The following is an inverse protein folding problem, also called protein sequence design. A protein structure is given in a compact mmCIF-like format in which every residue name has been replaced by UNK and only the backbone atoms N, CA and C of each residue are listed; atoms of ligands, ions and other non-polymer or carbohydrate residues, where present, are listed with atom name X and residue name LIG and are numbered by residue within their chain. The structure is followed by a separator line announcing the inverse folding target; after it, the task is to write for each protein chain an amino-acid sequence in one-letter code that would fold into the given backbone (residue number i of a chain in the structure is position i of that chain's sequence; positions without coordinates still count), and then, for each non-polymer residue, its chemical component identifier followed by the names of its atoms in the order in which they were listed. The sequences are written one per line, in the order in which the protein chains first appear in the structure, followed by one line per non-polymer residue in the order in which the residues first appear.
data_IF_375709735456
#
_entry.id   IF_375709735456
#
_cell.length_a   1.000
_cell.length_b   1.000
_cell.length_c   1.000
_cell.angle_alpha   90.00
_cell.angle_beta   90.00
_cell.angle_gamma   90.00
#
_symmetry.space_group_name_H-M   'P 1'
#
loop_
_entity.id
_entity.type
_entity.pdbx_description
1 polymer ?
#
# COMPACT_ATOMS: atom_id res chain seq x y z
N UNK A 1 14.75 6.54 12.77
CA UNK A 1 15.21 5.63 13.15
C UNK A 1 13.92 4.54 12.19
N UNK A 2 14.90 3.16 12.13
CA UNK A 2 13.86 2.31 11.80
C UNK A 2 13.13 1.48 12.48
N UNK A 3 12.24 0.72 12.53
CA UNK A 3 10.91 0.45 14.00
C UNK A 3 12.07 -1.27 14.27
N UNK A 4 11.61 -0.87 15.48
CA UNK A 4 11.85 -2.78 15.78
C UNK A 4 10.82 -3.61 15.41
N UNK A 5 10.87 -4.67 15.32
CA UNK A 5 9.55 -5.95 15.05
C UNK A 5 8.65 -6.18 15.72
N UNK A 6 8.52 -4.63 17.05
CA UNK A 6 7.37 -4.94 18.05
C UNK A 6 6.95 -3.14 17.41
N UNK A 7 7.80 -2.51 17.47
CA UNK A 7 7.23 -1.34 16.87
C UNK A 7 6.19 -1.43 15.53
N UNK A 8 7.17 -2.22 14.28
CA UNK A 8 6.19 -2.70 13.16
C UNK A 8 5.13 -2.95 13.88
N UNK A 9 4.69 -4.44 14.94
CA UNK A 9 3.68 -4.89 15.07
C UNK A 9 2.67 -4.11 15.97
N UNK A 10 3.34 -3.00 16.66
CA UNK A 10 1.78 -1.74 17.06
C UNK A 10 1.60 -1.19 16.04
N UNK A 11 2.45 -0.80 14.88
CA UNK A 11 2.18 0.00 13.35
C UNK A 11 1.19 -0.69 13.07
N UNK A 12 0.86 -2.29 13.22
CA UNK A 12 -0.05 -2.78 12.49
C UNK A 12 -1.28 -3.19 13.22
N UNK A 13 -1.32 -2.77 14.54
CA UNK A 13 -2.05 -3.21 15.64
C UNK A 13 -3.26 -2.48 15.17
N UNK A 14 -2.43 -0.75 15.36
CA UNK A 14 -2.91 0.23 15.32
C UNK A 14 -3.22 0.96 14.26
N UNK A 15 -2.94 0.24 12.85
CA UNK A 15 -2.79 0.63 11.66
C UNK A 15 -4.46 1.41 10.86
N UNK A 16 -5.61 1.03 11.62
CA UNK A 16 -6.42 1.81 11.18
C UNK A 16 -6.91 2.42 12.52
N UNK A 17 -6.06 3.07 13.49
CA UNK A 17 -6.04 4.10 14.62
C UNK A 17 -6.82 3.83 15.54
N UNK A 18 -6.99 3.02 16.01
CA UNK A 18 -7.91 2.08 17.36
C UNK A 18 -7.13 1.02 17.66
N UNK A 19 -6.70 0.57 18.99
CA UNK A 19 -6.37 -0.54 19.49
C UNK A 19 -7.59 -1.75 19.70
N UNK A 20 -7.43 -2.60 18.43
CA UNK A 20 -9.09 -3.66 19.21
C UNK A 20 -8.55 -4.66 20.51
N UNK A 21 -9.20 -5.42 20.81
CA UNK A 21 -8.94 -6.43 22.14
C UNK A 21 -8.45 -7.75 21.57
N UNK A 22 -8.31 -7.93 20.81
CA UNK A 22 -8.08 -8.93 19.54
C UNK A 22 -6.34 -8.61 19.49
N UNK A 23 -6.19 -7.34 18.72
CA UNK A 23 -5.15 -6.64 18.87
C UNK A 23 -3.77 -6.73 19.67
N UNK A 24 -4.48 -5.99 20.69
CA UNK A 24 -4.04 -6.22 22.03
C UNK A 24 -3.41 -7.89 22.61
N UNK A 25 -4.08 -8.45 22.32
CA UNK A 25 -3.92 -9.80 23.12
C UNK A 25 -2.51 -10.85 21.93
N UNK A 26 -2.82 -10.09 20.54
CA UNK A 26 -1.69 -10.25 19.86
C UNK A 26 -0.82 -9.83 20.05
N UNK A 27 -0.03 -8.38 20.72
CA UNK A 27 0.58 -7.75 20.37
C UNK A 27 1.18 -8.84 22.13
N UNK A 28 0.33 -9.36 23.00
CA UNK A 28 1.05 -10.18 23.97
C UNK A 28 1.81 -10.80 23.32
N UNK A 29 1.10 -12.20 22.49
CA UNK A 29 1.59 -12.48 21.55
C UNK A 29 3.11 -12.70 20.92
N UNK A 30 2.92 -11.43 20.34
CA UNK A 30 3.95 -11.06 19.90
C UNK A 30 5.54 -10.82 20.91
N UNK A 31 5.49 -9.57 22.01
CA UNK A 31 5.82 -10.36 22.99
C UNK A 31 6.66 -11.06 23.75
N UNK A 32 5.56 -12.63 23.90
CA UNK A 32 6.45 -13.77 23.55
C UNK A 32 7.18 -13.85 22.88
N UNK A 33 6.89 -14.40 21.50
CA UNK A 33 7.36 -15.00 20.21
C UNK A 33 8.89 -13.73 20.32
N UNK A 34 9.20 -12.58 20.47
CA UNK A 34 9.97 -11.44 20.55
C UNK A 34 10.95 -12.13 21.41
N UNK A 35 10.76 -13.04 22.66
CA UNK A 35 11.13 -12.39 24.13
C UNK A 35 11.44 -11.64 25.18
N UNK A 36 10.66 -10.43 24.52
CA UNK A 36 10.82 -8.87 25.17
C UNK A 36 10.43 -9.38 26.76
N UNK A 37 11.07 -8.39 27.68
CA UNK A 37 10.27 -8.09 28.75
C UNK A 37 9.41 -6.74 28.98
N UNK A 38 8.09 -6.75 30.19
CA UNK A 38 7.77 -6.04 30.39
C UNK A 38 8.34 -4.43 30.02
N UNK A 39 9.27 -4.74 31.05
CA UNK A 39 10.16 -3.31 30.90
C UNK A 39 10.93 -3.10 29.62
N UNK A 40 10.81 -3.60 28.63
CA UNK A 40 11.58 -3.55 27.37
C UNK A 40 10.76 -3.10 25.94
N UNK A 41 9.55 -3.97 26.64
CA UNK A 41 8.02 -3.75 25.60
C UNK A 41 7.79 -2.33 25.48
N UNK A 42 7.57 -1.99 27.24
CA UNK A 42 6.91 -0.69 27.75
C UNK A 42 7.77 0.74 27.20
N UNK A 43 9.32 0.26 27.35
CA UNK A 43 10.34 1.51 26.89
C UNK A 43 9.53 1.83 25.57
N UNK A 44 9.27 0.94 24.63
CA UNK A 44 9.21 0.68 23.03
C UNK A 44 8.01 1.36 22.32
N UNK A 45 6.82 0.85 23.40
CA UNK A 45 5.83 1.51 23.90
C UNK A 45 5.48 3.25 23.78
N UNK A 46 6.28 3.59 24.99
CA UNK A 46 6.39 4.80 25.36
C UNK A 46 7.07 5.54 24.13
N UNK A 47 8.04 5.08 23.46
CA UNK A 47 8.60 5.87 22.36
C UNK A 47 7.77 6.08 21.55
N UNK A 48 7.00 4.63 20.96
CA UNK A 48 6.03 4.59 19.88
C UNK A 48 5.01 5.95 20.46
N UNK A 49 4.48 5.76 21.29
CA UNK A 49 3.05 6.84 21.44
C UNK A 49 3.78 8.30 21.59
N UNK A 50 4.87 7.92 21.96
CA UNK A 50 5.69 10.00 22.20
C UNK A 50 5.61 10.33 20.67
N UNK A 51 5.56 9.46 19.46
CA UNK A 51 5.96 9.24 17.92
C UNK A 51 4.40 9.43 17.72
N UNK A 52 3.28 8.49 18.24
CA UNK A 52 2.15 8.81 17.65
C UNK A 52 0.85 9.84 18.41
N UNK A 53 1.24 10.18 19.65
CA UNK A 53 0.59 11.36 20.44
C UNK A 53 0.09 12.58 19.88
N UNK A 54 0.82 12.70 18.48
CA UNK A 54 0.81 13.75 17.85
C UNK A 54 -0.21 13.63 16.82
N UNK A 55 -0.83 12.23 16.47
CA UNK A 55 -1.77 11.83 16.00
C UNK A 55 -2.72 11.26 16.22
N UNK A 56 -3.48 12.53 16.93
CA UNK A 56 -5.03 12.14 17.84
C UNK A 56 -5.99 11.58 16.38
N UNK A 57 -6.08 10.76 16.62
CA UNK A 57 -6.89 9.36 15.74
C UNK A 57 -8.65 8.99 16.80
N UNK A 58 -10.00 8.54 16.45
CA UNK A 58 -11.05 7.66 16.87
C UNK A 58 -11.46 6.91 15.51
N UNK A 59 -10.83 5.78 15.72
CA UNK A 59 -11.25 5.03 14.54
C UNK A 59 -11.82 3.60 15.48
N UNK A 60 -12.07 2.37 14.34
CA UNK A 60 -12.83 1.41 15.27
C UNK A 60 -12.27 0.14 15.74
N UNK A 61 -10.82 -0.74 15.35
CA UNK A 61 -10.23 -1.45 15.85
C UNK A 61 -10.34 -2.27 14.39
N UNK A 62 -9.47 -2.56 13.74
CA UNK A 62 -9.71 -2.97 12.23
C UNK A 62 -8.16 -4.17 12.08
N UNK A 63 -7.11 -2.93 13.00
CA UNK A 63 -6.15 -3.15 12.36
C UNK A 63 -5.51 -4.31 13.17
N UNK A 64 -6.09 -5.86 13.39
CA UNK A 64 -5.99 -7.04 13.98
C UNK A 64 -5.48 -7.59 13.14
N UNK A 65 -6.35 -8.01 11.85
CA UNK A 65 -5.97 -8.85 10.47
C UNK A 65 -4.85 -8.82 10.14
N UNK A 66 -4.11 -7.53 10.05
CA UNK A 66 -2.69 -7.32 9.77
C UNK A 66 -1.86 -7.85 10.38
N UNK A 67 -1.96 -7.91 11.43
CA UNK A 67 -1.00 -8.23 12.72
C UNK A 67 -1.30 -9.94 13.05
N UNK A 68 -2.38 -10.56 12.70
CA UNK A 68 -2.85 -11.84 12.59
C UNK A 68 -1.85 -12.52 11.32
N UNK A 69 -1.80 -12.00 10.50
CA UNK A 69 -1.16 -12.59 9.13
C UNK A 69 0.38 -12.31 9.34
N UNK A 70 0.81 -11.30 9.97
CA UNK A 70 2.82 -11.07 10.12
C UNK A 70 2.95 -12.06 11.15
N UNK A 71 1.88 -11.87 12.21
CA UNK A 71 2.13 -13.23 13.54
C UNK A 71 2.17 -14.69 12.69
N UNK A 72 1.19 -14.83 11.81
CA UNK A 72 1.21 -16.48 11.18
C UNK A 72 2.56 -16.56 10.53
N UNK A 73 2.88 -15.55 9.54
CA UNK A 73 4.42 -15.62 9.12
C UNK A 73 5.31 -15.59 10.24
N UNK A 74 5.35 -15.16 11.10
CA UNK A 74 6.86 -15.35 12.03
C UNK A 74 7.01 -16.91 12.20
N UNK A 75 6.10 -17.57 11.99
CA UNK A 75 5.80 -18.93 12.94
C UNK A 75 6.64 -19.77 12.42
N UNK A 76 6.95 -19.81 10.76
CA UNK A 76 7.74 -20.17 9.81
C UNK A 76 9.16 -20.25 10.15
N UNK A 77 9.72 -20.18 11.17
CA UNK A 77 11.03 -20.18 11.90
C UNK A 77 11.97 -21.28 10.96
N UNK A 78 11.71 -21.95 10.21
CA UNK A 78 12.76 -23.03 9.28
C UNK A 78 13.01 -22.05 8.19
N UNK A 79 12.41 -21.07 7.67
CA UNK A 79 12.70 -20.60 6.39
C UNK A 79 13.03 -18.95 6.83
N UNK A 80 13.01 -18.72 7.65
CA UNK A 80 13.00 -17.58 7.87
C UNK A 80 14.90 -17.32 8.40
N UNK A 81 15.56 -17.88 8.71
CA UNK A 81 16.94 -17.98 8.72
C UNK A 81 17.41 -18.39 7.69
N UNK A 82 17.73 -19.08 7.07
CA UNK A 82 18.04 -19.20 5.62
C UNK A 82 17.78 -18.30 4.75
N UNK A 83 16.74 -17.52 4.58
CA UNK A 83 16.34 -16.54 3.81
C UNK A 83 16.82 -15.19 4.22
N UNK A 84 16.94 -15.04 5.68
CA UNK A 84 17.86 -13.68 6.00
C UNK A 84 19.25 -13.54 5.79
N UNK A 85 20.11 -15.09 5.64
CA UNK A 85 21.08 -14.74 5.04
C UNK A 85 21.41 -14.37 3.26
N UNK A 86 20.28 -14.80 2.84
CA UNK A 86 20.22 -14.65 1.62
C UNK A 86 19.96 -13.23 1.14
N UNK A 87 18.87 -12.40 1.98
CA UNK A 87 18.83 -11.11 2.28
C UNK A 87 19.89 -10.43 2.89
N UNK A 88 21.02 -10.57 3.01
CA UNK A 88 22.05 -10.06 4.00
C UNK A 88 23.07 -10.16 2.62
N UNK A 89 23.49 -11.86 2.12
CA UNK A 89 24.43 -11.76 0.47
C UNK A 89 23.71 -10.17 -0.56
N UNK A 90 22.36 -10.94 -0.88
CA UNK A 90 21.64 -9.58 -1.85
C UNK A 90 21.67 -8.21 -1.33
N UNK A 91 22.01 -7.94 -0.61
CA UNK A 91 22.00 -6.60 0.10
C UNK A 91 23.05 -6.28 -0.17
N UNK A 92 24.46 -6.54 0.25
CA UNK A 92 25.89 -6.95 -0.16
C UNK A 92 26.26 -6.22 -2.08
N UNK A 93 25.22 -7.12 -2.45
CA UNK A 93 25.48 -7.36 -4.12
C UNK A 93 24.84 -6.00 -4.60
N UNK A 94 23.51 -5.66 -4.05
CA UNK A 94 22.72 -4.32 -4.65
C UNK A 94 23.75 -2.95 -3.76
N UNK A 95 24.53 -2.80 -3.08
CA UNK A 95 25.12 -2.15 -2.15
C UNK A 95 24.55 -2.05 -1.11
N UNK A 96 24.78 -1.75 0.21
CA UNK A 96 24.67 -1.15 1.48
C UNK A 96 25.34 -0.39 2.04
N UNK A 97 24.00 0.62 2.48
CA UNK A 97 24.33 1.41 2.88
C UNK A 97 24.57 1.33 5.08
N UNK A 98 25.91 2.23 5.47
CA UNK A 98 26.07 2.28 7.05
C UNK A 98 25.06 2.37 7.45
N UNK A 99 24.12 3.15 7.52
CA UNK A 99 22.74 3.27 7.87
C UNK A 99 21.51 2.00 7.89
N UNK A 100 21.50 1.75 6.52
CA UNK A 100 21.16 0.78 6.33
C UNK A 100 21.11 -0.74 7.03
N UNK A 101 22.13 -1.15 6.90
CA UNK A 101 22.81 -2.02 7.98
C UNK A 101 22.86 -2.19 9.29
N UNK A 102 23.06 -0.89 9.93
CA UNK A 102 22.66 -0.71 10.93
C UNK A 102 21.17 -1.42 11.87
N UNK A 103 20.25 -0.37 10.72
CA UNK A 103 19.00 -0.20 10.83
C UNK A 103 18.56 -2.10 10.59
N UNK A 104 19.36 -2.66 9.86
CA UNK A 104 18.64 -3.41 9.33
C UNK A 104 18.87 -5.04 10.05
N UNK A 105 20.57 -4.89 10.83
CA UNK A 105 20.71 -5.79 12.00
C UNK A 105 20.20 -5.65 12.95
N UNK A 106 19.55 -4.37 13.77
CA UNK A 106 18.40 -4.17 14.82
C UNK A 106 17.13 -4.75 14.34
N UNK A 107 17.34 -4.37 13.38
CA UNK A 107 15.82 -5.30 13.42
C UNK A 107 15.69 -6.70 13.25
N UNK A 108 16.79 -7.15 12.45
CA UNK A 108 17.20 -8.81 12.31
C UNK A 108 17.02 -9.22 14.10
N UNK A 109 18.41 -9.09 14.13
CA UNK A 109 17.99 -9.30 16.01
C UNK A 109 17.00 -9.41 16.88
N UNK A 110 15.75 -8.20 16.37
CA UNK A 110 14.89 -8.25 17.25
C UNK A 110 13.98 -9.68 16.66
N UNK A 111 14.07 -10.22 16.18
CA UNK A 111 13.78 -11.37 15.15
C UNK A 111 14.50 -12.48 15.85
N UNK A 112 15.74 -12.25 16.32
CA UNK A 112 16.55 -13.85 16.44
C UNK A 112 17.15 -13.81 15.00
N UNK A 113 17.44 -13.29 14.18
CA UNK A 113 18.07 -13.41 13.01
C UNK A 113 19.03 -12.97 12.74
N UNK A 114 19.44 -11.98 13.43
CA UNK A 114 20.96 -11.01 13.54
C UNK A 114 22.20 -11.58 12.94
N UNK A 115 22.05 -12.86 13.42
CA UNK A 115 23.71 -13.71 12.82
C UNK A 115 22.96 -14.21 11.86
N UNK A 116 22.58 -14.72 11.02
CA UNK A 116 22.06 -15.33 10.09
C UNK A 116 22.35 -14.45 9.26
N UNK A 117 21.49 -13.17 9.29
CA UNK A 117 21.75 -11.75 8.10
C UNK A 117 23.18 -11.39 7.98
N UNK A 118 23.86 -11.67 9.46
CA UNK A 118 25.55 -11.11 9.02
C UNK A 118 26.43 -11.69 8.48
N UNK A 119 25.83 -13.49 8.30
CA UNK A 119 26.65 -14.50 8.10
C UNK A 119 26.69 -14.29 6.49
N UNK A 120 25.22 -13.80 6.13
CA UNK A 120 24.95 -13.35 4.58
C UNK A 120 25.70 -11.81 4.44
N UNK A 121 25.68 -11.14 4.87
CA UNK A 121 26.40 -9.77 4.58
C UNK A 121 28.10 -10.49 4.63
N UNK A 122 28.60 -10.85 5.17
CA UNK A 122 30.14 -11.16 5.93
C UNK A 122 30.61 -12.64 5.12
N UNK A 123 29.73 -13.03 4.40
CA UNK A 123 30.52 -13.75 3.24
C UNK A 123 30.96 -15.54 4.53
N UNK A 124 30.13 -15.60 5.35
CA UNK A 124 30.75 -16.61 6.46
C UNK A 124 30.09 -17.88 5.97
N UNK A 125 29.30 -17.67 5.54
CA UNK A 125 28.77 -18.80 4.77
C UNK A 125 28.13 -18.57 3.49
N UNK A 126 27.78 -19.95 2.71
CA UNK A 126 26.62 -19.80 1.44
C UNK A 126 25.69 -19.69 1.88
N UNK A 127 24.82 -18.67 1.17
CA UNK A 127 23.78 -18.68 0.95
C UNK A 127 23.17 -18.73 -0.58
N UNK A 128 22.05 -19.04 -0.75
CA UNK A 128 21.40 -19.39 -1.66
C UNK A 128 21.41 -18.11 -2.43
N UNK A 129 21.01 -17.84 -3.92
CA UNK A 129 20.42 -16.87 -4.70
C UNK A 129 19.30 -16.31 -3.89
N UNK A 130 18.65 -14.99 -3.62
CA UNK A 130 17.27 -14.25 -3.47
C UNK A 130 16.29 -14.50 -4.54
N UNK A 131 15.93 -15.16 -4.49
CA UNK A 131 14.34 -15.55 -4.96
C UNK A 131 13.22 -15.10 -5.10
N UNK A 132 13.09 -14.99 -3.06
CA UNK A 132 11.71 -15.00 -2.40
C UNK A 132 12.03 -15.04 -1.27
N UNK A 133 10.84 -13.86 -0.42
CA UNK A 133 10.86 -13.99 1.04
C UNK A 133 10.12 -14.33 1.56
N UNK A 134 9.42 -14.67 2.83
CA UNK A 134 8.09 -14.61 3.53
C UNK A 134 7.78 -13.07 3.65
N UNK A 135 6.33 -12.63 4.24
CA UNK A 135 5.80 -11.41 4.50
C UNK A 135 6.63 -10.98 5.97
N UNK A 136 6.78 -12.26 6.32
CA UNK A 136 7.55 -11.79 8.13
C UNK A 136 8.92 -10.91 7.77
N UNK A 137 9.49 -10.78 6.27
CA UNK A 137 10.19 -10.23 6.42
C UNK A 137 10.69 -8.84 5.42
N UNK A 138 9.21 -8.60 4.97
CA UNK A 138 9.00 -7.63 4.35
C UNK A 138 9.52 -6.24 4.88
N UNK A 139 9.81 -5.49 6.43
CA UNK A 139 9.96 -4.41 6.79
C UNK A 139 12.02 -4.95 6.79
N UNK A 140 12.18 -6.30 6.74
CA UNK A 140 13.64 -6.15 6.54
C UNK A 140 14.05 -6.05 5.04
N UNK A 141 13.78 -6.05 4.04
CA UNK A 141 13.54 -6.01 2.67
C UNK A 141 13.67 -4.63 2.40
N UNK A 142 12.52 -4.14 3.24
CA UNK A 142 12.46 -2.19 3.00
C UNK A 142 13.78 -1.77 3.30
N UNK A 143 14.04 -2.11 4.28
CA UNK A 143 15.05 -1.50 5.26
C UNK A 143 16.61 -2.06 4.42
N UNK A 144 16.04 -2.83 4.02
CA UNK A 144 17.94 -3.46 3.07
C UNK A 144 17.80 -2.61 1.64
N UNK A 145 16.78 -2.27 1.38
CA UNK A 145 16.57 -1.44 0.28
C UNK A 145 16.45 -2.76 -1.23
N UNK A 146 16.06 -4.01 -0.72
CA UNK A 146 15.99 -5.04 -1.90
C UNK A 146 14.68 -5.26 -2.62
N UNK A 147 13.58 -4.34 -2.21
CA UNK A 147 11.91 -3.80 -2.88
C UNK A 147 12.49 -3.38 -4.16
N UNK A 148 13.60 -2.31 -4.24
CA UNK A 148 14.09 -1.92 -5.63
C UNK A 148 14.94 -2.36 -6.31
N UNK A 149 15.91 -3.11 -5.70
CA UNK A 149 17.53 -3.83 -6.48
C UNK A 149 17.70 -4.85 -6.68
N UNK A 150 16.35 -6.16 -6.66
CA UNK A 150 16.14 -7.22 -6.87
C UNK A 150 14.92 -7.13 -7.80
N UNK A 151 15.20 -7.65 -9.43
CA UNK A 151 14.39 -7.29 -10.32
C UNK A 151 13.95 -9.12 -10.51
N UNK A 152 12.36 -8.76 -10.37
CA UNK A 152 11.96 -10.13 -9.73
C UNK A 152 10.81 -10.53 -8.99
N UNK A 153 11.17 -9.63 -7.76
CA UNK A 153 10.08 -10.29 -6.65
C UNK A 153 8.51 -10.04 -6.82
N UNK A 154 8.19 -10.43 -7.26
CA UNK A 154 6.56 -11.22 -7.38
C UNK A 154 6.50 -11.86 -6.08
N UNK A 155 5.68 -11.43 -5.18
CA UNK A 155 5.08 -12.16 -4.54
C UNK A 155 4.54 -13.18 -5.25
N UNK A 156 5.11 -14.00 -5.47
CA UNK A 156 3.81 -15.70 -5.54
C UNK A 156 3.38 -16.21 -4.46
N UNK A 157 2.96 -14.93 -3.61
CA UNK A 157 2.06 -15.98 -2.70
C UNK A 157 0.96 -17.14 -3.35
N UNK A 158 1.31 -18.31 -3.44
CA UNK A 158 0.11 -18.58 -3.65
C UNK A 158 -1.33 -18.67 -3.42
N UNK A 159 -2.07 -18.02 -4.68
CA UNK A 159 -2.82 -16.65 -4.58
C UNK A 159 -4.28 -17.36 -3.99
N UNK A 160 -4.74 -17.07 -2.84
CA UNK A 160 -6.19 -17.46 -2.31
C UNK A 160 -6.94 -16.98 -3.58
N UNK A 161 -7.10 -17.91 -4.54
CA UNK A 161 -7.89 -17.06 -5.31
C UNK A 161 -9.32 -17.16 -5.11
N UNK A 162 -9.86 -15.84 -4.75
CA UNK A 162 -11.33 -15.10 -4.81
C UNK A 162 -11.92 -16.10 -5.80
N UNK A 163 -13.63 -16.34 -5.13
CA UNK A 163 -14.49 -16.97 -6.15
C UNK A 163 -15.29 -15.20 -6.40
N UNK A 164 -15.03 -14.55 -7.42
CA UNK A 164 -16.02 -13.33 -7.61
C UNK A 164 -15.98 -12.90 -8.96
N UNK A 165 -16.50 -11.57 -9.18
CA UNK A 165 -16.50 -10.90 -10.23
C UNK A 165 -15.02 -10.70 -10.22
N UNK A 166 -14.49 -10.65 -11.73
CA UNK A 166 -13.19 -9.65 -11.84
C UNK A 166 -13.56 -7.80 -11.36
N UNK A 167 -12.42 -6.62 -10.70
CA UNK A 167 -12.68 -5.71 -11.42
C UNK A 167 -11.82 -4.92 -11.64
N UNK A 168 -10.53 -5.78 -12.22
CA UNK A 168 -9.63 -5.67 -12.62
C UNK A 168 -9.16 -7.12 -13.68
N UNK A 169 -8.98 -6.35 -15.17
CA UNK A 169 -8.39 -6.72 -16.00
C UNK A 169 -7.37 -6.32 -16.43
N UNK A 170 -6.29 -7.57 -17.16
CA UNK A 170 -5.13 -7.85 -17.79
C UNK A 170 -4.93 -8.48 -19.05
N UNK A 171 -5.47 -8.11 -20.14
CA UNK A 171 -5.63 -9.28 -21.15
C UNK A 171 -3.84 -9.10 -22.19
N UNK A 172 -3.07 -9.81 -21.21
CA UNK A 172 -2.04 -10.03 -22.03
C UNK A 172 -1.12 -11.63 -21.82
N UNK A 173 -0.50 -12.11 -22.93
CA UNK A 173 0.15 -13.63 -22.53
C UNK A 173 1.03 -13.68 -21.14
N UNK A 174 1.57 -12.48 -21.22
CA UNK A 174 3.12 -12.52 -20.09
C UNK A 174 2.67 -11.85 -18.94
N UNK A 175 1.08 -11.50 -18.34
CA UNK A 175 0.60 -11.37 -17.76
C UNK A 175 -0.19 -12.18 -16.48
N UNK A 176 0.31 -12.23 -15.53
CA UNK A 176 -0.37 -13.33 -14.17
C UNK A 176 -0.46 -12.61 -13.19
N UNK A 177 -1.50 -12.90 -12.39
CA UNK A 177 -2.31 -12.17 -11.17
C UNK A 177 -1.35 -12.49 -10.01
N UNK A 178 -1.09 -11.36 -9.15
CA UNK A 178 -0.33 -11.91 -7.90
C UNK A 178 -1.04 -10.92 -6.73
N UNK A 179 -0.45 -11.67 -5.36
CA UNK A 179 -1.02 -10.53 -4.36
C UNK A 179 -0.60 -9.07 -4.37
N UNK A 180 -1.39 -8.45 -4.51
CA UNK A 180 -1.27 -6.72 -4.40
C UNK A 180 -1.28 -6.04 -2.79
N UNK A 181 0.16 -5.93 -2.13
CA UNK A 181 0.58 -6.04 -0.97
C UNK A 181 0.20 -4.46 -0.35
N UNK A 182 -0.49 -4.13 -1.57
CA UNK A 182 -0.47 -2.42 -1.53
C UNK A 182 -1.94 -2.28 -1.45
N UNK A 183 -3.25 -3.37 -2.19
CA UNK A 183 -4.42 -3.35 -2.11
C UNK A 183 -5.14 -4.98 -1.55
N UNK A 184 -4.93 -5.49 -0.55
CA UNK A 184 -4.60 -6.36 -0.30
C UNK A 184 -6.12 -7.25 -0.12
N UNK A 185 -7.08 -6.62 0.21
CA UNK A 185 -8.75 -7.05 -0.48
C UNK A 185 -8.44 -6.47 -1.63
N UNK A 186 -7.60 -6.56 -2.81
CA UNK A 186 -7.74 -6.90 -3.87
C UNK A 186 -7.49 -7.83 -4.48
N UNK A 187 -8.04 -9.20 -4.33
CA UNK A 187 -7.48 -10.48 -4.60
C UNK A 187 -7.35 -10.93 -6.17
N UNK A 188 -6.14 -11.53 -6.28
CA UNK A 188 -6.77 -12.76 -7.67
C UNK A 188 -7.70 -13.72 -8.12
N UNK A 189 -8.37 -13.36 -8.84
CA UNK A 189 -9.37 -14.39 -9.10
C UNK A 189 -8.97 -15.54 -10.06
N UNK A 190 -9.62 -16.71 -9.64
CA UNK A 190 -9.33 -17.50 -10.72
C UNK A 190 -9.95 -17.70 -11.93
N UNK A 191 -9.41 -16.90 -13.41
CA UNK A 191 -9.74 -17.23 -14.40
C UNK A 191 -8.66 -17.94 -15.34
N UNK A 192 -8.82 -17.59 -16.80
CA UNK A 192 -7.94 -17.82 -17.95
C UNK A 192 -6.74 -16.55 -17.95
N UNK A 193 -7.36 -15.51 -17.31
CA UNK A 193 -6.56 -14.24 -17.73
C UNK A 193 -6.05 -13.84 -16.48
N UNK A 194 -5.34 -12.41 -16.26
CA UNK A 194 -4.70 -11.68 -15.29
C UNK A 194 -5.80 -11.02 -14.45
N UNK A 195 -6.82 -11.23 -13.64
CA UNK A 195 -8.30 -10.56 -12.97
C UNK A 195 -7.71 -10.51 -11.48
N UNK A 196 -8.14 -9.18 -11.45
CA UNK A 196 -8.29 -9.12 -9.55
C UNK A 196 -9.81 -8.53 -9.45
N UNK A 197 -10.40 -9.45 -8.09
CA UNK A 197 -11.74 -8.64 -7.69
C UNK A 197 -11.45 -8.50 -5.94
N UNK A 198 -12.95 -7.88 -5.19
CA UNK A 198 -12.45 -7.11 -4.36
C UNK A 198 -12.87 -8.68 -3.35
N UNK A 199 -12.50 -9.18 -2.18
CA UNK A 199 -13.08 -9.89 -1.46
C UNK A 199 -14.47 -9.99 -0.82
N UNK A 200 -15.00 -8.88 -0.95
CA UNK A 200 -16.09 -8.81 -0.02
C UNK A 200 -17.43 -8.87 -1.57
N UNK A 201 -17.06 -8.09 -2.33
CA UNK A 201 -17.63 -8.20 -3.83
C UNK A 201 -17.88 -8.99 -4.95
N UNK A 202 -19.13 -9.62 -4.59
CA UNK A 202 -18.99 -10.60 -6.13
C UNK A 202 -20.13 -10.22 -6.96
N UNK A 203 -20.05 -9.31 -7.45
CA UNK A 203 -21.24 -8.96 -8.50
C UNK A 203 -20.25 -7.21 -9.07
N UNK A 204 -20.37 -6.78 -10.65
CA UNK A 204 -20.05 -5.76 -10.20
C UNK A 204 -21.95 -5.24 -11.16
N UNK A 205 -22.13 -4.13 -11.11
CA UNK A 205 -23.31 -2.82 -11.71
C UNK A 205 -23.10 -3.34 -13.24
N UNK A 206 -22.61 -3.59 -13.56
CA UNK A 206 -22.08 -3.48 -15.57
C UNK A 206 -21.19 -4.49 -15.95
N UNK A 207 -21.31 -5.39 -16.98
CA UNK A 207 -20.34 -5.99 -17.76
C UNK A 207 -18.73 -5.48 -17.52
N UNK A 208 -17.81 -6.20 -17.89
CA UNK A 208 -16.72 -5.56 -17.76
C UNK A 208 -16.03 -5.53 -19.47
N UNK A 209 -16.05 -4.45 -19.84
CA UNK A 209 -15.38 -4.27 -21.07
C UNK A 209 -14.66 -5.15 -21.39
N UNK A 210 -14.34 -5.75 -22.75
CA UNK A 210 -13.84 -6.26 -23.32
C UNK A 210 -12.44 -5.29 -24.28
N UNK A 211 -11.29 -4.97 -23.51
CA UNK A 211 -10.42 -4.58 -23.68
C UNK A 211 -8.79 -4.92 -22.93
N UNK A 212 -7.61 -4.53 -23.60
CA UNK A 212 -6.36 -4.82 -23.13
C UNK A 212 -5.97 -4.88 -21.94
N UNK A 213 -6.87 -3.49 -20.88
CA UNK A 213 -6.23 -3.21 -19.37
C UNK A 213 -7.75 -3.28 -19.19
N UNK A 214 -8.38 -3.38 -18.13
CA UNK A 214 -9.66 -2.36 -17.58
C UNK A 214 -9.51 -2.57 -16.24
N UNK A 215 -9.98 -1.67 -15.61
CA UNK A 215 -10.38 -1.45 -14.01
C UNK A 215 -11.76 -0.44 -13.33
N UNK A 216 -12.19 -1.14 -12.49
CA UNK A 216 -13.51 -0.41 -12.37
C UNK A 216 -12.96 1.09 -11.47
N UNK A 217 -13.93 1.85 -11.66
CA UNK A 217 -13.77 3.17 -10.82
C UNK A 217 -13.30 3.14 -9.06
N UNK A 218 -14.25 1.97 -8.24
CA UNK A 218 -13.96 1.57 -7.03
C UNK A 218 -12.49 1.32 -6.96
N UNK A 219 -11.53 0.41 -7.53
CA UNK A 219 -9.98 0.81 -7.67
C UNK A 219 -9.54 1.65 -7.29
N UNK A 220 -9.72 2.33 -8.56
CA UNK A 220 -9.23 3.80 -8.84
C UNK A 220 -9.66 4.85 -7.03
N UNK A 221 -10.79 4.72 -6.79
CA UNK A 221 -11.22 5.73 -5.78
C UNK A 221 -10.35 4.78 -4.23
N UNK A 222 -10.11 3.27 -4.28
CA UNK A 222 -9.59 2.61 -3.25
C UNK A 222 -7.86 3.04 -3.62
N UNK A 223 -7.54 3.43 -4.51
CA UNK A 223 -6.09 3.80 -5.15
C UNK A 223 -5.87 5.27 -4.23
N UNK A 224 -6.95 6.14 -4.78
CA UNK A 224 -6.66 7.72 -4.59
C UNK A 224 -6.77 7.73 -2.75
N UNK A 225 -7.45 6.89 -2.33
CA UNK A 225 -7.52 6.86 -0.78
C UNK A 225 -6.30 6.29 -0.03
N UNK A 226 -5.62 5.33 -0.75
CA UNK A 226 -4.35 5.23 -0.46
C UNK A 226 -3.50 6.09 -0.35
N UNK A 227 -3.55 6.80 -1.69
CA UNK A 227 -2.78 7.90 -2.12
C UNK A 227 -2.12 8.69 -1.29
N UNK A 228 -3.87 9.22 -0.58
CA UNK A 228 -3.80 9.98 0.12
C UNK A 228 -3.03 9.79 1.51
N UNK A 229 -3.67 8.82 2.36
CA UNK A 229 -3.46 8.06 3.51
C UNK A 229 -1.56 7.61 3.64
N UNK A 230 -0.89 7.29 2.37
CA UNK A 230 0.76 7.59 2.66
C UNK A 230 1.32 8.30 2.72
N UNK A 231 0.73 9.42 1.50
CA UNK A 231 1.19 10.79 2.35
C UNK A 231 1.39 11.66 3.64
N UNK A 232 0.35 11.18 4.41
CA UNK A 232 0.22 11.66 5.62
C UNK A 232 1.52 10.82 6.43
N UNK A 233 1.29 9.61 6.20
CA UNK A 233 2.15 8.08 6.79
C UNK A 233 3.65 8.63 6.74
N UNK A 234 3.78 8.94 5.50
CA UNK A 234 4.97 9.93 5.42
C UNK A 234 6.16 11.54 5.93
N UNK A 235 4.79 12.10 6.58
CA UNK A 235 4.59 13.52 7.23
C UNK A 235 4.42 14.79 6.24
N UNK A 236 4.54 14.17 5.27
CA UNK A 236 4.16 15.03 3.55
C UNK A 236 3.12 16.25 4.01
N UNK A 237 3.45 17.20 3.37
CA UNK A 237 2.40 18.33 3.66
C UNK A 237 1.11 18.14 3.29
N UNK A 238 -0.22 18.51 2.96
CA UNK A 238 -1.26 18.23 1.87
C UNK A 238 -0.95 18.06 0.69
N UNK A 239 -1.98 18.06 -0.13
CA UNK A 239 -2.00 17.74 -1.60
C UNK A 239 -1.31 19.33 -1.89
N UNK A 240 -0.14 19.10 -2.75
CA UNK A 240 0.03 20.51 -3.31
C UNK A 240 -0.68 21.42 -4.03
N UNK A 241 -0.99 22.80 -3.37
CA UNK A 241 -1.50 23.91 -3.33
C UNK A 241 -2.71 23.98 -1.95
N UNK A 242 -2.75 22.67 -1.18
CA UNK A 242 -3.19 23.18 -0.18
C UNK A 242 -2.77 23.92 1.08
N UNK A 243 -3.42 24.30 1.78
CA UNK A 243 -2.94 25.21 2.86
C UNK A 243 -2.57 24.04 4.05
N UNK A 244 -1.77 24.47 4.35
CA UNK A 244 -0.78 24.24 5.61
C UNK A 244 -1.51 23.22 6.89
N UNK A 245 -2.69 23.92 7.19
CA UNK A 245 -3.83 23.48 7.94
C UNK A 245 -4.76 22.15 7.38
N UNK A 246 -5.05 21.88 6.11
CA UNK A 246 -5.85 21.43 5.30
C UNK A 246 -5.88 20.00 5.54
N UNK A 247 -6.52 18.95 6.12
CA UNK A 247 -6.54 17.26 6.23
C UNK A 247 -7.61 16.92 5.23
N UNK A 248 -7.19 16.39 4.22
CA UNK A 248 -8.22 15.36 3.52
C UNK A 248 -8.53 14.05 4.60
N UNK A 249 -9.72 14.18 4.24
CA UNK A 249 -10.69 12.45 4.57
C UNK A 249 -10.79 11.82 3.48
N UNK A 250 -10.32 10.66 3.46
CA UNK A 250 -9.97 9.75 2.01
C UNK A 250 -11.03 8.78 2.30
N UNK A 251 -11.56 8.51 3.70
CA UNK A 251 -12.83 7.52 3.93
C UNK A 251 -13.70 8.08 3.49
N UNK A 252 -14.15 9.19 3.26
CA UNK A 252 -15.28 10.25 3.03
C UNK A 252 -15.65 10.66 1.37
N UNK A 253 -14.16 9.66 0.51
CA UNK A 253 -14.12 10.45 -1.05
C UNK A 253 -15.44 9.51 -1.85
N UNK A 254 -15.97 10.34 -2.49
CA UNK A 254 -16.74 9.82 -3.73
C UNK A 254 -16.91 10.02 -4.92
N UNK A 255 -16.38 8.94 -5.69
CA UNK A 255 -16.66 9.11 -7.41
C UNK A 255 -17.86 9.25 -7.66
N UNK A 256 -17.71 10.07 -9.03
CA UNK A 256 -19.02 10.13 -9.86
C UNK A 256 -18.55 10.11 -11.39
N UNK A 257 -19.03 9.08 -12.49
CA UNK A 257 -18.80 9.42 -13.92
C UNK A 257 -19.63 9.39 -14.36
N UNK A 258 -19.69 10.79 -15.00
CA UNK A 258 -20.75 10.49 -16.36
C UNK A 258 -20.18 11.56 -17.96
N UNK A 259 -20.24 10.30 -18.91
CA UNK A 259 -19.80 10.49 -20.11
C UNK A 259 -17.99 10.33 -19.93
N UNK A 260 -17.76 11.22 -20.70
CA UNK A 260 -16.35 11.21 -19.74
C UNK A 260 -15.67 12.21 -19.26
N UNK A 261 -16.27 12.41 -18.21
CA UNK A 261 -16.41 13.01 -17.17
C UNK A 261 -15.93 12.40 -15.75
N UNK A 262 -14.71 12.30 -15.29
CA UNK A 262 -14.81 11.91 -13.54
C UNK A 262 -14.37 12.83 -12.59
N UNK A 263 -15.83 13.03 -11.79
CA UNK A 263 -16.05 13.66 -10.04
C UNK A 263 -15.72 13.07 -9.43
N UNK A 264 -14.86 13.61 -8.39
CA UNK A 264 -14.09 13.46 -7.17
C UNK A 264 -15.04 14.40 -6.06
N UNK A 265 -15.12 13.72 -5.04
CA UNK A 265 -15.40 14.38 -3.76
C UNK A 265 -15.36 14.08 -2.54
N UNK A 266 -14.53 14.84 -1.79
CA UNK A 266 -13.81 14.22 -0.43
C UNK A 266 -14.07 15.41 0.87
N UNK A 267 -14.15 15.02 2.03
CA UNK A 267 -14.23 16.30 2.80
C UNK A 267 -13.14 16.57 3.30
N UNK A 268 -12.63 17.54 3.18
CA UNK A 268 -11.74 18.57 3.81
C UNK A 268 -11.77 19.34 4.99
N UNK A 269 -11.06 18.91 5.56
CA UNK A 269 -11.03 19.59 7.34
C UNK A 269 -10.04 20.38 7.02
N UNK A 270 -10.78 21.94 6.96
CA UNK A 270 -9.86 23.26 6.85
C UNK A 270 -9.27 23.64 8.52
N UNK A 271 -9.37 22.73 9.36
CA UNK A 271 -8.93 23.04 10.79
C UNK A 271 -9.75 24.03 11.13
N UNK A 272 -9.91 25.52 11.94
CA UNK A 272 -10.69 26.39 12.57
C UNK A 272 -11.63 26.70 11.53
N UNK A 273 -11.93 26.72 10.63
CA UNK A 273 -13.04 27.02 9.65
C UNK A 273 -13.95 25.51 9.42
N UNK A 274 -13.76 24.72 10.06
CA UNK A 274 -14.74 23.94 10.11
C UNK A 274 -14.55 22.49 9.01
N UNK A 275 -15.36 21.72 8.71
CA UNK A 275 -15.27 20.80 7.41
C UNK A 275 -16.17 20.75 6.41
N UNK A 276 -15.46 20.63 5.38
CA UNK A 276 -16.50 21.33 4.23
C UNK A 276 -16.03 19.62 3.14
N UNK A 277 -17.01 19.74 1.98
CA UNK A 277 -16.98 18.85 0.86
C UNK A 277 -16.97 18.80 -0.20
N UNK A 278 -15.69 19.88 -0.45
CA UNK A 278 -15.24 20.42 -2.30
C UNK A 278 -15.55 18.80 -2.93
N UNK A 279 -15.25 19.22 -4.17
CA UNK A 279 -15.58 18.51 -5.55
C UNK A 279 -14.73 19.18 -6.29
N UNK A 280 -14.09 17.96 -7.73
CA UNK A 280 -13.40 18.41 -8.43
C UNK A 280 -13.44 17.66 -9.79
N UNK A 281 -13.33 17.64 -10.93
CA UNK A 281 -13.94 17.51 -12.01
C UNK A 281 -12.76 17.14 -13.37
N UNK A 282 -12.47 15.87 -13.84
CA UNK A 282 -11.10 15.48 -14.80
C UNK A 282 -11.64 15.48 -15.96
N UNK A 283 -11.79 15.60 -17.21
CA UNK A 283 -12.22 15.37 -18.02
C UNK A 283 -11.10 14.11 -18.72
N UNK A 284 -11.36 13.19 -19.22
CA UNK A 284 -10.99 11.98 -19.64
C UNK A 284 -11.05 11.62 -21.10
N UNK A 285 -10.98 12.74 -21.73
CA UNK A 285 -10.33 12.30 -23.55
C UNK A 285 -8.75 12.58 -24.06
N UNK A 286 -8.25 10.77 -23.83
CA UNK A 286 -6.80 11.34 -24.08
C UNK A 286 -6.20 12.07 -22.90
N UNK A 287 -5.34 12.37 -22.51
CA UNK A 287 -4.52 13.04 -22.05
C UNK A 287 -5.76 13.64 -20.78
N UNK A 288 -5.32 13.14 -19.40
CA UNK A 288 -6.46 13.69 -18.34
C UNK A 288 -6.21 15.07 -17.98
N UNK A 289 -7.49 15.84 -17.87
CA UNK A 289 -7.36 17.32 -17.69
C UNK A 289 -8.39 17.91 -16.90
N UNK A 290 -7.82 18.81 -15.91
CA UNK A 290 -8.74 19.49 -14.96
C UNK A 290 -10.20 20.35 -15.58
N UNK A 291 -11.28 20.15 -15.62
CA UNK A 291 -12.12 20.96 -15.68
C UNK A 291 -12.54 21.71 -14.66
N UNK A 292 -12.05 23.00 -15.13
CA UNK A 292 -12.22 24.45 -14.60
C UNK A 292 -13.12 24.50 -13.64
N UNK A 293 -13.13 25.22 -12.48
CA UNK A 293 -13.84 25.12 -10.90
C UNK A 293 -14.63 26.46 -11.59
N UNK A 294 -15.81 26.44 -10.46
CA UNK A 294 -17.15 27.38 -10.95
C UNK A 294 -16.91 28.53 -10.90
N UNK A 295 -17.39 29.45 -11.64
CA UNK A 295 -16.82 30.90 -11.59
C UNK A 295 -17.86 31.94 -10.44
N UNK A 296 -16.78 32.73 -9.80
CA UNK A 296 -17.32 33.20 -8.64
C UNK A 296 -16.90 32.85 -7.16
N UNK A 297 -16.30 31.74 -7.52
CA UNK A 297 -15.64 31.35 -6.09
C UNK A 297 -14.18 32.11 -6.04
N UNK A 298 -13.74 31.73 -4.51
CA UNK A 298 -12.76 32.58 -4.13
C UNK A 298 -10.97 31.83 -4.23
N UNK A 299 -10.09 32.11 -4.77
CA UNK A 299 -8.93 31.29 -5.04
C UNK A 299 -9.22 30.30 -3.95
N UNK A 300 -8.80 30.26 -2.62
CA UNK A 300 -8.99 28.98 -1.62
C UNK A 300 -9.72 27.91 -2.21
N UNK A 301 -10.75 28.55 -2.68
CA UNK A 301 -11.93 27.36 -3.30
C UNK A 301 -11.50 26.83 -4.37
N UNK A 302 -10.98 27.47 -5.50
CA UNK A 302 -9.91 26.99 -6.40
C UNK A 302 -8.78 26.18 -6.06
N UNK A 303 -8.10 26.42 -5.18
CA UNK A 303 -6.96 25.62 -4.69
C UNK A 303 -7.20 24.37 -4.54
N UNK A 304 -8.55 24.45 -3.40
CA UNK A 304 -8.56 22.75 -3.13
C UNK A 304 -9.41 22.17 -4.10
N UNK A 305 -10.21 22.81 -5.09
CA UNK A 305 -10.50 22.18 -6.20
C UNK A 305 -9.68 21.32 -7.13
N UNK A 306 -8.32 22.22 -7.51
CA UNK A 306 -7.42 22.00 -8.37
C UNK A 306 -6.45 21.03 -8.08
N UNK A 307 -6.17 21.03 -6.68
CA UNK A 307 -5.40 20.02 -6.01
C UNK A 307 -6.36 18.83 -6.02
N UNK A 308 -7.91 18.36 -5.59
CA UNK A 308 -8.39 17.50 -6.12
C UNK A 308 -8.56 16.77 -7.47
N UNK A 309 -8.57 17.32 -8.53
CA UNK A 309 -8.58 17.25 -9.18
C UNK A 309 -7.01 16.55 -10.18
N UNK A 310 -6.07 17.17 -9.92
CA UNK A 310 -5.23 16.92 -9.68
C UNK A 310 -4.20 15.56 -8.70
N UNK A 311 -5.26 14.84 -7.59
CA UNK A 311 -5.32 13.86 -7.24
C UNK A 311 -5.96 12.86 -7.89
N UNK A 312 -6.86 13.24 -8.72
CA UNK A 312 -7.60 12.52 -9.36
C UNK A 312 -6.69 12.08 -11.04
N UNK A 313 -5.95 12.63 -11.41
CA UNK A 313 -5.01 12.57 -12.84
C UNK A 313 -3.96 12.02 -11.88
N UNK A 314 -3.37 12.32 -10.91
CA UNK A 314 -2.12 11.53 -10.25
C UNK A 314 -2.86 9.69 -10.00
N UNK A 315 -3.92 9.33 -9.84
CA UNK A 315 -4.57 7.92 -9.59
C UNK A 315 -4.55 7.78 -10.82
N UNK A 316 -5.27 8.22 -12.10
CA UNK A 316 -5.30 7.60 -13.37
C UNK A 316 -3.64 7.41 -13.90
N UNK A 317 -2.79 7.98 -13.65
CA UNK A 317 -1.45 7.96 -14.14
C UNK A 317 -0.74 6.68 -13.56
N UNK A 318 -0.82 6.55 -11.87
CA UNK A 318 -0.27 5.58 -11.65
C UNK A 318 -0.93 4.39 -11.02
N UNK A 319 -1.96 4.12 -10.93
CA UNK A 319 -2.59 2.92 -10.56
C UNK A 319 -2.67 2.01 -11.91
N UNK A 320 -2.95 2.24 -12.77
CA UNK A 320 -2.53 1.46 -14.27
C UNK A 320 -1.04 0.59 -14.38
N UNK A 321 0.18 1.75 -14.47
CA UNK A 321 1.17 1.33 -13.89
C UNK A 321 1.55 0.47 -12.67
N UNK A 322 0.90 0.72 -11.31
CA UNK A 322 1.13 -0.49 -10.72
C UNK A 322 0.74 -1.73 -10.75
N UNK A 323 -0.55 -1.86 -11.35
CA UNK A 323 -1.48 -3.23 -11.76
C UNK A 323 -0.58 -3.98 -12.87
N UNK A 324 -0.06 -2.91 -13.73
CA UNK A 324 1.24 -3.80 -14.83
C UNK A 324 1.99 -4.65 -14.30
N UNK A 325 2.77 -3.30 -13.39
CA UNK A 325 4.11 -3.88 -12.58
C UNK A 325 3.38 -5.53 -11.55
N UNK A 326 2.29 -5.44 -11.22
CA UNK A 326 1.98 -6.45 -10.72
C UNK A 326 1.32 -7.74 -11.22
N UNK A 327 1.01 -7.11 -12.31
CA UNK A 327 0.82 -8.40 -13.19
C UNK A 327 2.30 -9.24 -13.75
N UNK A 328 2.65 -8.09 -13.94
CA UNK A 328 5.15 -8.83 -14.19
C UNK A 328 4.51 -8.64 -16.03
N UNK A 329 3.60 -8.11 -16.62
CA UNK A 329 3.49 -7.19 -17.91
C UNK A 329 4.76 -6.04 -18.45
N UNK A 330 5.95 -6.48 -18.98
CA UNK A 330 6.44 -5.10 -19.01
C UNK A 330 5.79 -4.33 -20.21
N UNK A 331 4.87 -3.37 -20.72
CA UNK A 331 3.97 -3.21 -21.75
C UNK A 331 3.61 -1.88 -21.26
N UNK A 332 3.35 -0.94 -22.87
CA UNK A 332 2.60 0.53 -22.60
C UNK A 332 2.04 0.49 -23.26
N UNK A 333 0.62 1.51 -22.50
CA UNK A 333 -0.27 1.44 -22.08
C UNK A 333 -0.97 2.66 -23.28
N UNK A 334 -2.09 2.94 -23.72
CA UNK A 334 -3.02 4.38 -24.33
C UNK A 334 -3.45 4.99 -23.21
N UNK A 335 -3.55 5.98 -23.34
CA UNK A 335 -4.36 7.09 -22.57
C UNK A 335 -5.32 6.23 -21.99
N UNK A 336 -5.94 6.57 -20.80
CA UNK A 336 -7.23 6.23 -20.05
C UNK A 336 -8.55 6.81 -20.98
N UNK A 337 -9.54 5.67 -20.95
CA UNK A 337 -10.59 6.21 -21.90
C UNK A 337 -12.16 5.58 -20.80
N UNK A 338 -13.25 6.32 -20.31
CA UNK A 338 -14.08 5.88 -19.39
C UNK A 338 -15.21 5.46 -20.66
N UNK A 339 -15.53 4.00 -20.09
CA UNK A 339 -16.11 2.70 -20.53
C UNK A 339 -17.58 2.53 -19.77
N UNK A 340 -18.69 2.90 -19.38
CA UNK A 340 -19.26 3.08 -18.13
C UNK A 340 -18.88 3.70 -16.92
N UNK A 341 -18.79 2.09 -15.82
CA UNK A 341 -18.25 2.01 -14.91
C UNK A 341 -16.57 2.02 -15.00
N UNK A 342 -16.44 1.59 -16.06
CA UNK A 342 -14.86 1.33 -15.86
C UNK A 342 -13.91 2.38 -16.69
N UNK A 343 -12.85 1.72 -16.28
CA UNK A 343 -11.49 2.67 -17.03
C UNK A 343 -10.61 1.93 -17.96
N UNK A 344 -10.56 1.91 -19.08
CA UNK A 344 -10.12 1.07 -20.71
C UNK A 344 -8.73 1.77 -20.78
N UNK A 345 -8.11 0.78 -21.19
CA UNK A 345 -7.08 0.97 -21.82
C UNK A 345 -5.98 0.30 -22.62
N UNK A 346 -5.68 0.30 -24.23
CA UNK A 346 -5.36 -0.11 -24.64
C UNK A 346 -3.75 -0.47 -24.58
N UNK A 347 -3.05 -1.52 -24.88
CA UNK A 347 -1.85 -2.27 -24.52
C UNK A 347 -1.30 -1.66 -25.77
N UNK A 348 0.24 -1.01 -26.07
CA UNK A 348 0.91 -0.59 -27.13
C UNK A 348 1.82 -1.23 -27.49
#
# INVERSE_FOLDING_TARGET
MAPTPFEHGLALAWSDGALSRDGAIMLETLQQQLGLSDSERARQEQVWLSDISKTGRRSFGDGDQNLREWLESLNDRDSLAPTARSMGRAAVNAGISKTGWTEALLFAEGLGLGNDLAEGVWFEKEAAPLESWPSALDPLAIILGLVISVPGIVHKKASKFSEGAAFVSVNHPDASPSHLAWMPNLLPIKSEGCDWGWEDEKETNTDMPSRSMVYSHTVLLAWIRRLVAKRRDRGEGGLTGLPENCRLMPSSSEMVLDGNTMTISMIVDLGGDGLVRPWASVSVEGVPSIVPAPDGISENWVMIHDALAGLLITGLETLPRQLLLASGAEVSISAPEIDGEWIVHDIV
#
